data_IF_977163731658
#
_entry.id   IF_977163731658
#
_cell.length_a   1.000
_cell.length_b   1.000
_cell.length_c   1.000
_cell.angle_alpha   90.00
_cell.angle_beta   90.00
_cell.angle_gamma   90.00
#
_symmetry.space_group_name_H-M   'P 1'
#
loop_
_entity.id
_entity.type
_entity.pdbx_description
1 polymer ?
#
# COMPACT_ATOMS: atom_id res chain seq x y z
N UNK A 1 -22.17 -28.17 -31.39
CA UNK A 1 -21.74 -27.03 -29.82
C UNK A 1 -21.86 -26.02 -30.10
N UNK A 2 -22.64 -25.29 -29.58
CA UNK A 2 -23.71 -23.79 -30.06
C UNK A 2 -22.22 -23.07 -30.05
N UNK A 3 -21.86 -22.11 -31.00
CA UNK A 3 -20.73 -20.78 -31.23
C UNK A 3 -20.85 -20.43 -29.49
N UNK A 4 -21.85 -19.66 -29.07
CA UNK A 4 -22.44 -18.81 -28.07
C UNK A 4 -21.63 -20.33 -26.50
N UNK A 5 -21.71 -20.94 -26.57
CA UNK A 5 -21.17 -22.19 -25.44
C UNK A 5 -20.03 -22.42 -25.73
N UNK A 6 -19.40 -22.31 -26.69
CA UNK A 6 -17.73 -21.92 -27.10
C UNK A 6 -17.10 -20.70 -26.69
N UNK A 7 -17.88 -19.29 -26.70
CA UNK A 7 -17.24 -18.09 -26.84
C UNK A 7 -17.55 -18.15 -24.92
N UNK A 8 -18.42 -19.03 -24.52
CA UNK A 8 -18.39 -18.57 -23.06
C UNK A 8 -17.85 -19.49 -22.36
N UNK A 9 -17.45 -20.42 -22.77
CA UNK A 9 -16.46 -21.57 -21.97
C UNK A 9 -14.68 -21.21 -22.52
N UNK A 10 -14.93 -20.00 -23.61
CA UNK A 10 -13.28 -19.49 -24.18
C UNK A 10 -12.69 -18.50 -23.12
N UNK A 11 -14.18 -17.35 -22.58
CA UNK A 11 -14.30 -16.33 -21.67
C UNK A 11 -13.55 -17.34 -20.43
N UNK A 12 -14.30 -18.13 -20.25
CA UNK A 12 -14.25 -18.93 -18.84
C UNK A 12 -12.37 -19.11 -18.19
N UNK A 13 -11.55 -19.16 -19.26
CA UNK A 13 -9.89 -19.64 -18.86
C UNK A 13 -9.23 -18.58 -18.52
N UNK A 14 -9.97 -17.23 -17.85
CA UNK A 14 -8.83 -16.37 -17.52
C UNK A 14 -8.40 -16.22 -16.17
N UNK A 15 -7.69 -15.68 -15.42
CA UNK A 15 -7.56 -15.80 -13.99
C UNK A 15 -8.93 -14.94 -13.34
N UNK A 16 -8.97 -15.82 -12.54
CA UNK A 16 -10.20 -15.01 -11.72
C UNK A 16 -9.90 -14.09 -10.89
N UNK A 17 -9.08 -13.56 -10.78
CA UNK A 17 -8.91 -11.78 -9.69
C UNK A 17 -7.73 -11.45 -11.19
N UNK A 18 -8.41 -9.94 -11.04
CA UNK A 18 -7.97 -9.32 -12.59
C UNK A 18 -7.92 -8.04 -12.05
N UNK A 19 -6.69 -7.63 -11.52
CA UNK A 19 -6.57 -6.41 -10.19
C UNK A 19 -6.03 -5.24 -10.78
N UNK A 20 -6.85 -4.06 -11.04
CA UNK A 20 -6.23 -2.80 -11.75
C UNK A 20 -5.49 -2.33 -10.93
N UNK A 21 -4.21 -1.93 -10.83
CA UNK A 21 -3.61 -0.83 -9.85
C UNK A 21 -3.86 0.14 -9.88
N UNK A 22 -4.18 1.19 -9.22
CA UNK A 22 -4.07 2.59 -9.04
C UNK A 22 -3.31 3.18 -8.50
N UNK A 23 -2.17 3.94 -8.97
CA UNK A 23 -0.82 4.47 -8.24
C UNK A 23 -1.25 6.35 -8.28
N UNK A 24 -1.59 6.67 -7.36
CA UNK A 24 -2.59 7.65 -6.91
C UNK A 24 -1.19 8.57 -6.37
N UNK A 25 -0.02 8.73 -6.14
CA UNK A 25 0.81 9.62 -5.82
C UNK A 25 1.28 10.48 -6.46
N UNK A 26 1.50 11.86 -6.65
CA UNK A 26 1.85 12.70 -6.95
C UNK A 26 0.65 13.66 -7.77
N UNK A 27 -0.34 12.60 -8.96
CA UNK A 27 -1.04 13.08 -9.54
C UNK A 27 -2.71 12.29 -9.33
N UNK A 28 -3.25 12.46 -8.57
CA UNK A 28 -4.64 11.89 -8.16
C UNK A 28 -5.94 11.66 -9.12
N UNK A 29 -6.37 11.07 -9.37
CA UNK A 29 -8.11 11.36 -10.39
C UNK A 29 -8.33 11.44 -9.32
N UNK A 30 -9.86 12.74 -9.93
CA UNK A 30 -10.71 13.45 -9.50
C UNK A 30 -11.41 12.27 -8.62
N UNK A 31 -12.21 12.41 -7.51
CA UNK A 31 -13.86 11.59 -7.25
C UNK A 31 -14.49 11.19 -8.44
N UNK A 32 -15.00 12.17 -8.95
CA UNK A 32 -15.81 11.98 -9.64
C UNK A 32 -15.96 11.42 -10.87
N UNK A 33 -13.89 11.76 -11.37
CA UNK A 33 -13.62 10.41 -12.12
C UNK A 33 -14.12 9.14 -12.29
N UNK A 34 -14.03 8.45 -11.02
CA UNK A 34 -14.44 7.19 -10.76
C UNK A 34 -15.64 6.59 -11.57
N UNK A 35 -16.50 7.77 -11.22
CA UNK A 35 -17.74 7.23 -11.40
C UNK A 35 -17.78 6.59 -12.91
N UNK A 36 -17.14 7.31 -14.00
CA UNK A 36 -17.14 6.62 -15.20
C UNK A 36 -16.17 5.40 -15.05
N UNK A 37 -14.57 5.61 -14.66
CA UNK A 37 -13.26 4.51 -14.95
C UNK A 37 -13.89 3.45 -14.01
N UNK A 38 -14.76 3.28 -12.87
CA UNK A 38 -14.99 2.02 -12.51
C UNK A 38 -15.62 1.16 -13.30
N UNK A 39 -17.15 1.37 -13.49
CA UNK A 39 -17.87 0.62 -14.75
C UNK A 39 -17.27 0.63 -15.75
N UNK A 40 -16.31 1.13 -15.81
CA UNK A 40 -15.47 0.77 -17.62
C UNK A 40 -14.38 -0.26 -17.10
N UNK A 41 -13.46 -0.31 -15.99
CA UNK A 41 -12.48 -1.60 -15.83
C UNK A 41 -13.90 -2.29 -15.40
N UNK A 42 -14.98 -2.43 -14.64
CA UNK A 42 -15.70 -4.01 -14.58
C UNK A 42 -16.25 -4.44 -15.98
N UNK A 43 -16.60 -3.42 -17.07
CA UNK A 43 -17.15 -3.77 -18.10
C UNK A 43 -15.79 -4.34 -19.20
N UNK A 44 -14.70 -4.16 -18.90
CA UNK A 44 -13.53 -4.69 -19.64
C UNK A 44 -12.98 -5.65 -18.58
N UNK A 45 -13.56 -6.51 -17.55
CA UNK A 45 -13.27 -7.56 -16.62
C UNK A 45 -12.43 -7.31 -15.01
N UNK A 46 -12.24 -6.22 -14.95
CA UNK A 46 -11.68 -6.13 -13.91
C UNK A 46 -12.35 -6.56 -12.90
N UNK A 47 -12.01 -7.19 -11.85
CA UNK A 47 -12.46 -7.59 -10.36
C UNK A 47 -12.05 -7.03 -9.21
N UNK A 48 -11.37 -6.32 -9.26
CA UNK A 48 -10.86 -5.25 -8.32
C UNK A 48 -9.68 -4.30 -8.16
N UNK A 49 -9.28 -3.59 -7.54
CA UNK A 49 -8.20 -2.40 -7.69
C UNK A 49 -7.41 -2.64 -6.79
N UNK A 50 -6.20 -2.47 -6.91
CA UNK A 50 -5.44 -2.24 -5.93
C UNK A 50 -4.86 -0.87 -5.93
N UNK A 51 -5.16 0.20 -4.70
CA UNK A 51 -5.34 1.19 -4.54
C UNK A 51 -3.68 1.81 -3.45
N UNK A 52 -3.50 2.50 -4.26
CA UNK A 52 -1.68 3.01 -3.80
C UNK A 52 -2.09 4.33 -3.71
N UNK A 53 -2.05 4.77 -2.18
CA UNK A 53 -2.56 6.38 -1.75
C UNK A 53 -0.87 7.46 -1.07
N UNK A 54 -0.32 6.68 -0.53
CA UNK A 54 0.81 7.28 -0.42
C UNK A 54 0.38 8.45 0.46
N UNK A 55 1.04 9.66 0.25
CA UNK A 55 0.76 10.91 0.36
C UNK A 55 -0.63 11.67 0.14
N UNK A 56 -1.40 10.84 -0.24
CA UNK A 56 -3.06 11.13 -0.97
C UNK A 56 -3.65 10.73 0.04
N UNK A 57 -3.62 10.16 1.32
CA UNK A 57 -4.73 9.59 1.78
C UNK A 57 -4.36 10.31 3.02
N UNK A 58 -5.15 10.90 3.84
CA UNK A 58 -6.14 11.83 4.84
C UNK A 58 -5.56 11.02 6.01
N UNK A 59 -4.30 10.65 6.32
CA UNK A 59 -3.09 10.74 7.87
C UNK A 59 -4.10 11.66 8.40
N UNK A 60 -3.97 11.10 10.02
CA UNK A 60 -4.56 12.24 11.33
C UNK A 60 -3.20 12.07 12.19
N UNK A 61 -3.28 12.54 12.99
CA UNK A 61 -2.82 12.88 14.23
C UNK A 61 -1.23 12.68 14.44
N UNK A 62 -0.32 11.98 15.00
CA UNK A 62 1.29 12.18 14.16
C UNK A 62 1.66 12.01 13.11
N UNK A 63 0.50 11.30 11.98
CA UNK A 63 1.38 11.28 10.40
C UNK A 63 0.38 12.09 9.87
N UNK A 64 -0.50 13.31 10.41
CA UNK A 64 -1.17 13.94 9.84
C UNK A 64 0.03 15.37 8.56
N UNK A 65 1.35 15.13 9.06
CA UNK A 65 2.19 16.12 8.19
C UNK A 65 2.32 14.92 6.81
N UNK A 66 2.19 13.49 6.82
CA UNK A 66 2.38 12.75 5.57
C UNK A 66 1.35 13.12 4.27
N UNK A 67 0.54 13.60 5.07
CA UNK A 67 -0.74 13.70 4.16
C UNK A 67 -0.64 15.50 3.44
N UNK A 68 -0.87 15.49 2.06
CA UNK A 68 -0.82 16.81 1.18
C UNK A 68 -1.85 17.86 1.26
N UNK A 69 -1.56 18.80 0.63
CA UNK A 69 -2.45 19.64 1.30
C UNK A 69 -3.81 19.45 0.20
N UNK A 70 -3.77 18.68 -0.54
CA UNK A 70 -4.64 18.24 -1.89
C UNK A 70 -4.97 17.36 -1.81
N UNK A 71 -4.48 16.11 -0.41
CA UNK A 71 -4.97 15.02 -0.07
C UNK A 71 -6.32 14.94 -0.33
N UNK A 72 -7.34 13.00 -0.36
CA UNK A 72 -8.25 13.00 -0.56
C UNK A 72 -8.80 13.55 1.28
N UNK A 73 -10.02 13.82 1.39
CA UNK A 73 -11.01 13.47 2.22
C UNK A 73 -10.95 12.54 2.82
N UNK A 74 -11.50 12.17 4.35
CA UNK A 74 -12.59 11.13 4.53
C UNK A 74 -13.86 10.91 3.66
N UNK A 75 -14.56 11.39 3.43
CA UNK A 75 -15.57 11.37 2.26
C UNK A 75 -15.18 11.21 1.31
N UNK A 76 -13.65 11.83 0.60
CA UNK A 76 -13.39 11.81 -0.24
C UNK A 76 -13.07 9.54 -0.46
N UNK A 77 -12.50 9.45 0.30
CA UNK A 77 -12.04 7.77 0.18
C UNK A 77 -13.46 7.24 0.42
N UNK A 78 -14.72 7.31 1.26
CA UNK A 78 -15.97 6.72 1.39
C UNK A 78 -16.46 6.92 0.24
N UNK A 79 -16.35 7.61 -0.66
CA UNK A 79 -17.27 8.20 -2.28
C UNK A 79 -16.12 7.22 -2.87
N UNK A 80 -15.20 7.15 -2.84
CA UNK A 80 -14.04 5.70 -4.07
C UNK A 80 -14.57 4.69 -3.56
N UNK A 81 -14.78 3.98 -2.24
CA UNK A 81 -14.97 2.64 -2.33
C UNK A 81 -16.57 2.50 -2.46
N UNK A 82 -17.39 3.58 -2.04
CA UNK A 82 -18.75 3.44 -2.47
C UNK A 82 -18.92 2.69 -3.96
N UNK A 83 -18.30 3.69 -4.80
CA UNK A 83 -18.27 3.42 -6.26
C UNK A 83 -17.75 2.15 -6.62
N UNK A 84 -16.45 1.75 -5.99
CA UNK A 84 -15.98 0.78 -6.50
C UNK A 84 -16.97 -0.33 -6.52
N UNK A 85 -17.98 -0.48 -5.15
CA UNK A 85 -18.70 -1.66 -4.51
C UNK A 85 -19.93 -1.65 -5.42
N UNK A 86 -20.40 -0.29 -6.06
CA UNK A 86 -21.43 0.03 -6.67
C UNK A 86 -20.88 -0.80 -8.08
N UNK A 87 -19.81 -0.69 -8.63
CA UNK A 87 -19.42 -1.33 -10.15
C UNK A 87 -18.86 -2.71 -9.70
N UNK A 88 -18.33 -3.35 -8.66
CA UNK A 88 -18.70 -4.79 -8.20
C UNK A 88 -17.19 -5.11 -8.52
N UNK A 89 -16.35 -4.08 -8.02
CA UNK A 89 -14.99 -4.22 -7.80
C UNK A 89 -14.54 -4.44 -6.22
N UNK A 90 -13.74 -4.90 -6.03
CA UNK A 90 -13.26 -5.45 -4.33
C UNK A 90 -12.01 -4.43 -4.30
N UNK A 91 -11.97 -3.64 -3.02
CA UNK A 91 -10.88 -2.76 -3.10
C UNK A 91 -9.63 -3.66 -2.28
N UNK A 92 -8.37 -3.05 -2.97
CA UNK A 92 -7.84 -3.91 -1.72
C UNK A 92 -6.37 -2.17 -2.02
N UNK A 93 -6.09 -1.85 -0.17
CA UNK A 93 -5.32 -1.35 -0.28
C UNK A 93 -3.90 -1.39 0.01
N UNK A 94 -3.04 -0.69 -0.43
CA UNK A 94 -1.64 -0.76 -0.68
C UNK A 94 -1.18 -0.05 0.03
N UNK A 95 -0.19 -0.59 1.07
CA UNK A 95 0.67 0.30 2.08
C UNK A 95 1.86 -0.27 2.23
N UNK A 96 2.67 0.92 1.65
CA UNK A 96 4.58 0.64 1.84
C UNK A 96 4.87 0.47 3.06
N UNK A 97 5.71 -0.90 3.47
CA UNK A 97 6.17 -0.84 4.47
C UNK A 97 7.85 -1.52 5.15
N UNK A 98 8.39 -0.90 3.96
CA UNK A 98 9.70 -1.13 3.47
C UNK A 98 10.33 0.10 2.69
N UNK A 99 10.59 0.39 1.45
CA UNK A 99 10.57 0.86 0.58
C UNK A 99 9.64 2.02 0.61
N UNK A 100 10.10 2.82 -0.85
CA UNK A 100 8.95 4.12 -1.70
C UNK A 100 8.27 4.36 -0.03
N UNK A 101 8.98 5.28 0.83
CA UNK A 101 8.68 5.97 1.93
C UNK A 101 9.06 7.47 2.06
N UNK A 102 9.57 7.50 0.57
CA UNK A 102 10.00 8.92 0.86
C UNK A 102 8.92 9.95 1.70
N UNK A 103 7.56 9.56 1.60
CA UNK A 103 6.58 10.64 1.62
C UNK A 103 6.72 10.78 3.55
N UNK A 104 7.09 10.01 3.57
CA UNK A 104 7.43 9.44 5.45
C UNK A 104 8.64 10.11 6.10
N UNK A 105 9.84 9.32 5.48
CA UNK A 105 11.26 10.18 5.57
C UNK A 105 11.44 11.35 5.38
N UNK A 106 10.99 12.08 4.72
CA UNK A 106 11.27 13.53 4.27
C UNK A 106 11.34 14.28 5.36
N UNK A 107 9.92 13.54 6.65
CA UNK A 107 9.12 14.37 6.84
C UNK A 107 10.17 14.41 8.32
N UNK A 108 10.49 15.75 9.37
CA UNK A 108 11.55 15.73 10.41
C UNK A 108 11.60 14.99 11.17
N UNK A 109 10.08 14.81 11.75
CA UNK A 109 9.57 13.96 12.42
C UNK A 109 10.19 12.32 12.93
N UNK A 110 10.31 11.86 11.23
CA UNK A 110 10.62 10.09 10.93
C UNK A 110 12.05 10.19 10.40
N UNK A 111 12.88 11.11 10.15
CA UNK A 111 13.95 11.52 9.03
C UNK A 111 14.89 10.18 9.69
N UNK A 112 15.35 10.30 10.91
CA UNK A 112 15.59 9.70 12.06
C UNK A 112 15.31 7.88 11.31
N UNK A 113 14.34 7.40 11.07
CA UNK A 113 14.06 5.74 11.10
C UNK A 113 14.24 5.48 9.50
N UNK A 114 14.93 6.13 8.78
CA UNK A 114 15.49 6.23 7.62
C UNK A 114 16.71 5.00 7.65
N UNK A 115 16.84 4.14 6.71
CA UNK A 115 18.15 3.24 6.79
C UNK A 115 19.77 4.37 6.26
N UNK A 116 19.34 4.74 5.22
CA UNK A 116 20.19 5.64 4.61
C UNK A 116 20.11 6.98 4.78
N UNK A 117 20.70 8.19 5.47
CA UNK A 117 20.70 9.65 5.32
C UNK A 117 20.52 9.87 3.94
N UNK A 118 21.14 9.74 3.26
CA UNK A 118 21.28 10.25 1.87
C UNK A 118 20.09 10.07 0.87
N UNK A 119 19.62 8.88 0.97
CA UNK A 119 18.47 8.34 0.36
C UNK A 119 17.22 7.98 1.26
N UNK A 120 16.29 9.00 1.53
CA UNK A 120 15.18 8.72 2.21
C UNK A 120 14.06 7.78 2.22
N UNK A 121 14.30 6.70 1.49
CA UNK A 121 12.92 5.57 0.50
C UNK A 121 12.83 4.50 1.40
N UNK A 122 13.88 3.78 2.57
CA UNK A 122 13.44 2.83 3.14
C UNK A 122 13.50 3.22 4.92
N UNK A 123 12.58 2.11 5.56
CA UNK A 123 12.60 2.17 6.70
C UNK A 123 13.66 1.62 7.34
N UNK A 124 14.42 2.22 8.67
CA UNK A 124 14.42 0.93 9.60
C UNK A 124 14.41 -0.39 10.11
N UNK A 125 13.65 -1.23 9.95
CA UNK A 125 12.82 -2.54 10.04
C UNK A 125 13.07 -3.03 11.54
N UNK A 126 14.31 -2.53 12.13
CA UNK A 126 15.08 -3.01 13.00
C UNK A 126 14.11 -2.15 14.61
N UNK A 127 13.97 -1.00 14.41
CA UNK A 127 13.33 -0.01 15.17
C UNK A 127 11.99 -0.09 15.36
N UNK A 128 11.96 0.11 16.63
CA UNK A 128 10.91 -0.24 17.01
C UNK A 128 9.22 1.11 16.47
N UNK A 129 9.95 2.44 16.50
CA UNK A 129 9.57 3.72 16.45
C UNK A 129 8.84 3.21 14.60
N UNK A 130 9.78 2.74 14.78
CA UNK A 130 9.49 2.72 12.43
C UNK A 130 7.92 1.56 12.48
N UNK A 131 8.23 0.56 13.09
CA UNK A 131 7.37 -0.18 13.43
C UNK A 131 5.65 0.08 13.86
N UNK A 132 5.98 0.94 14.61
CA UNK A 132 4.46 2.27 15.02
C UNK A 132 4.09 2.96 14.01
N UNK A 133 5.41 3.46 13.41
CA UNK A 133 4.96 4.35 12.05
C UNK A 133 3.71 3.57 11.06
N UNK A 134 4.67 2.49 10.77
CA UNK A 134 4.33 1.49 10.06
C UNK A 134 2.69 0.92 10.18
N UNK A 135 2.64 0.60 11.38
CA UNK A 135 1.21 0.00 11.59
C UNK A 135 0.09 0.97 12.16
N UNK A 136 0.39 1.97 12.59
CA UNK A 136 -0.29 2.95 12.86
C UNK A 136 -0.77 3.91 11.23
N UNK A 137 0.08 3.80 10.21
CA UNK A 137 -0.17 3.86 8.56
C UNK A 137 -1.42 2.73 8.18
N UNK A 138 -1.21 1.83 8.50
CA UNK A 138 -2.04 -0.02 8.41
C UNK A 138 -3.53 0.86 8.80
N UNK A 139 -3.36 0.59 10.00
CA UNK A 139 -4.28 1.53 11.06
C UNK A 139 -5.39 2.03 10.64
N UNK A 140 -4.89 3.63 10.26
CA UNK A 140 -5.67 4.40 9.50
C UNK A 140 -5.65 4.14 8.49
N UNK A 141 -5.47 3.19 7.37
CA UNK A 141 -5.64 3.10 6.43
C UNK A 141 -7.11 1.52 6.31
N UNK A 142 -6.74 1.08 7.27
CA UNK A 142 -7.75 -0.09 7.31
C UNK A 142 -9.53 0.45 8.12
N UNK A 143 -9.22 1.39 8.58
CA UNK A 143 -10.30 2.40 9.81
C UNK A 143 -11.32 2.76 8.25
N UNK A 144 -10.57 2.92 7.32
CA UNK A 144 -11.56 3.71 5.86
C UNK A 144 -11.88 2.22 4.77
N UNK A 145 -11.28 1.69 5.14
CA UNK A 145 -11.50 0.28 4.49
C UNK A 145 -12.06 -1.17 5.03
N UNK A 146 -12.91 -0.68 5.35
CA UNK A 146 -13.32 -1.72 6.55
C UNK A 146 -13.94 -3.04 5.54
N UNK A 147 -14.15 -2.88 4.38
CA UNK A 147 -14.94 -4.45 3.95
C UNK A 147 -13.56 -4.53 3.18
N UNK A 148 -12.70 -4.33 3.46
CA UNK A 148 -11.28 -5.18 2.68
C UNK A 148 -10.99 -5.91 3.52
N UNK A 149 -10.99 -7.38 2.74
CA UNK A 149 -10.65 -8.78 3.24
C UNK A 149 -8.79 -8.88 3.52
N UNK A 150 -8.14 -8.02 2.44
CA UNK A 150 -6.59 -8.29 2.60
C UNK A 150 -6.37 -7.07 2.44
N UNK A 151 -4.50 -6.72 2.48
CA UNK A 151 -3.53 -5.63 2.28
C UNK A 151 -2.86 -5.96 1.50
N UNK A 152 -2.18 -4.95 0.67
CA UNK A 152 -0.89 -5.18 -0.24
C UNK A 152 0.30 -4.71 0.64
N UNK A 153 1.15 -4.84 1.38
CA UNK A 153 1.97 -4.40 2.24
C UNK A 153 3.26 -3.70 1.40
N UNK A 154 3.16 -3.54 -0.02
CA UNK A 154 4.27 -2.95 -1.01
C UNK A 154 5.42 -4.23 -0.62
N UNK A 155 6.78 -3.43 -0.34
CA UNK A 155 7.89 -4.75 -0.09
C UNK A 155 8.92 -4.49 -0.98
N UNK A 156 8.77 -3.44 -2.38
CA UNK A 156 9.29 -3.76 -3.66
C UNK A 156 10.71 -2.49 -3.03
N UNK A 157 11.70 -2.69 -3.96
CA UNK A 157 12.76 -1.53 -4.29
C UNK A 157 13.30 -1.62 -2.77
N UNK A 158 13.45 -2.22 -1.52
CA UNK A 158 14.08 -1.69 -0.45
C UNK A 158 15.52 -2.05 -0.36
N UNK A 159 16.44 -2.03 -0.90
CA UNK A 159 17.59 -1.72 -0.99
C UNK A 159 18.33 -1.57 -0.54
N UNK A 160 18.20 -0.11 0.59
CA UNK A 160 19.19 0.27 1.82
C UNK A 160 18.51 -0.77 3.30
N UNK A 161 17.96 -1.69 3.21
CA UNK A 161 17.46 -2.73 4.29
C UNK A 161 19.10 -3.21 4.84
N UNK A 162 18.75 -2.52 6.17
CA UNK A 162 20.47 -3.11 6.84
C UNK A 162 21.68 -2.28 6.94
N UNK A 163 21.60 -1.07 6.56
CA UNK A 163 22.40 -0.03 6.60
C UNK A 163 22.20 0.76 7.37
N UNK A 164 21.47 1.41 8.51
CA UNK A 164 21.47 2.09 9.55
C UNK A 164 22.66 1.02 10.75
N UNK A 165 22.97 1.74 12.06
CA UNK A 165 23.40 1.30 12.84
C UNK A 165 22.53 0.03 13.79
N UNK A 166 21.21 0.58 13.83
CA UNK A 166 20.67 -0.55 14.81
C UNK A 166 19.75 -1.66 14.00
N UNK A 167 19.84 -1.97 12.13
CA UNK A 167 19.66 -3.16 11.28
C UNK A 167 20.97 -3.71 11.34
N UNK A 168 22.02 -2.94 11.22
CA UNK A 168 23.06 -3.79 11.05
C UNK A 168 23.79 -4.39 12.18
N UNK A 169 23.83 -4.19 13.59
CA UNK A 169 23.59 -4.35 14.62
C UNK A 169 23.04 -6.06 15.31
N UNK A 170 21.14 -5.42 14.42
CA UNK A 170 20.72 -6.33 14.36
C UNK A 170 21.11 -7.62 13.19
N UNK A 171 21.11 -7.64 12.38
CA UNK A 171 22.03 -8.57 11.26
C UNK A 171 22.93 -9.13 11.78
N UNK A 172 23.82 -9.05 12.58
CA UNK A 172 24.70 -9.49 12.51
C UNK A 172 24.89 -10.47 13.80
N UNK A 173 24.19 -9.63 15.24
CA UNK A 173 23.17 -10.61 16.28
C UNK A 173 22.41 -11.50 15.62
N UNK A 174 21.49 -11.61 15.15
CA UNK A 174 20.59 -12.41 14.92
C UNK A 174 20.11 -12.95 13.41
N UNK A 175 20.73 -13.09 12.75
CA UNK A 175 19.88 -13.14 11.10
C UNK A 175 21.67 -13.41 10.45
N UNK A 176 23.07 -13.62 10.79
CA UNK A 176 23.60 -14.11 10.05
C UNK A 176 24.42 -13.38 9.15
N UNK A 177 23.99 -12.26 9.11
CA UNK A 177 24.27 -11.19 8.06
C UNK A 177 23.38 -11.48 6.64
N UNK A 178 22.59 -12.06 7.19
CA UNK A 178 21.74 -12.52 6.00
C UNK A 178 20.34 -11.42 6.18
N UNK A 179 20.51 -10.13 5.17
CA UNK A 179 19.29 -9.75 4.87
C UNK A 179 17.61 -10.11 4.65
N UNK A 180 17.60 -11.07 3.45
CA UNK A 180 16.50 -11.33 3.33
C UNK A 180 15.52 -12.03 4.94
N UNK A 181 16.83 -12.82 5.42
CA UNK A 181 16.02 -13.33 6.80
C UNK A 181 15.61 -11.96 7.92
N UNK A 182 16.06 -11.11 8.06
CA UNK A 182 16.08 -10.04 8.27
C UNK A 182 14.28 -9.54 7.85
N UNK A 183 14.58 -9.77 6.33
CA UNK A 183 13.14 -8.57 5.94
C UNK A 183 11.88 -9.91 6.14
N UNK A 184 12.25 -11.41 5.97
CA UNK A 184 11.07 -11.73 6.29
C UNK A 184 10.61 -12.04 7.42
N UNK A 185 11.48 -11.47 8.68
CA UNK A 185 11.08 -11.37 10.02
C UNK A 185 10.59 -10.19 10.08
N UNK A 186 10.75 -9.38 9.56
CA UNK A 186 9.75 -7.81 9.73
C UNK A 186 8.54 -8.33 9.24
N UNK A 187 8.29 -9.02 7.42
CA UNK A 187 6.88 -9.27 7.72
C UNK A 187 6.52 -10.15 8.30
N UNK A 188 7.04 -11.22 8.89
CA UNK A 188 6.04 -12.24 9.99
C UNK A 188 6.02 -11.47 11.49
N UNK A 189 6.16 -10.44 11.31
CA UNK A 189 5.77 -9.63 12.73
C UNK A 189 5.02 -9.31 13.25
N UNK A 190 4.32 -9.98 14.28
CA UNK A 190 2.62 -10.00 14.75
C UNK A 190 3.53 -9.06 15.89
N UNK A 191 2.07 -8.36 16.22
CA UNK A 191 1.36 -7.88 17.75
C UNK A 191 1.08 -9.08 18.44
N UNK A 192 1.50 -9.54 19.26
CA UNK A 192 1.22 -9.70 20.85
C UNK A 192 0.32 -9.52 21.87
#
# INVERSE_FOLDING_TARGET
MNETIAKTLILNKGFPERIVHLDLKGAPLRVDAYRELFPLLHQNGATGLLIEYEDMFPFTGRLSTLARRNAYSKEDIQQIIQLSTSSNLEVIPLVQTFGHLEFVLKQPPFTKLSENALELNTICISNNESWTVITEMIDQIRSLHQSSTRIHIGADEAYHVGEDAICREKLKKTFDEHKDSMGVAHIARRVV
#
